data_IF_673628215142
#
_entry.id   IF_673628215142
#
_cell.length_a   1.000
_cell.length_b   1.000
_cell.length_c   1.000
_cell.angle_alpha   90.00
_cell.angle_beta   90.00
_cell.angle_gamma   90.00
#
_symmetry.space_group_name_H-M   'P 1'
#
loop_
_entity.id
_entity.type
_entity.pdbx_description
1 polymer ?
#
# COMPACT_ATOMS: atom_id res chain seq x y z
N UNK A 1 -22.23 -22.52 -6.26
CA UNK A 1 -21.47 -21.69 -6.06
C UNK A 1 -19.68 -21.41 -6.45
N UNK A 2 -19.65 -22.49 -7.25
CA UNK A 2 -18.40 -22.32 -8.18
C UNK A 2 -18.32 -20.62 -9.20
N UNK A 3 -19.88 -20.40 -9.94
CA UNK A 3 -20.06 -19.68 -10.71
C UNK A 3 -19.76 -18.48 -10.01
N UNK A 4 -20.37 -18.43 -8.95
CA UNK A 4 -20.43 -16.62 -7.85
C UNK A 4 -18.91 -16.90 -7.81
N UNK A 5 -18.10 -17.32 -7.12
CA UNK A 5 -16.63 -17.41 -7.13
C UNK A 5 -16.23 -16.79 -8.36
N UNK A 6 -16.14 -17.17 -9.71
CA UNK A 6 -15.64 -16.87 -11.05
C UNK A 6 -16.26 -15.63 -11.67
N UNK A 7 -17.11 -15.40 -10.79
CA UNK A 7 -17.91 -13.96 -11.19
C UNK A 7 -17.09 -12.93 -10.29
N UNK A 8 -17.22 -13.37 -9.15
CA UNK A 8 -16.55 -12.12 -8.36
C UNK A 8 -15.02 -12.03 -8.50
N UNK A 9 -14.19 -13.24 -8.75
CA UNK A 9 -12.72 -12.85 -9.02
C UNK A 9 -12.70 -12.34 -10.23
N UNK A 10 -13.39 -11.67 -11.41
CA UNK A 10 -13.41 -11.71 -12.59
C UNK A 10 -13.99 -9.73 -12.39
N UNK A 11 -15.08 -9.87 -11.39
CA UNK A 11 -15.17 -8.48 -11.14
C UNK A 11 -14.22 -7.84 -10.41
N UNK A 12 -13.75 -8.21 -9.55
CA UNK A 12 -12.59 -7.89 -8.58
C UNK A 12 -11.01 -7.99 -9.60
N UNK A 13 -10.62 -8.47 -10.80
CA UNK A 13 -9.77 -8.52 -11.71
C UNK A 13 -10.17 -7.22 -12.84
N UNK A 14 -11.14 -7.25 -13.11
CA UNK A 14 -11.58 -5.38 -14.01
C UNK A 14 -11.37 -4.55 -12.99
N UNK A 15 -11.69 -4.60 -11.57
CA UNK A 15 -11.58 -3.30 -10.43
C UNK A 15 -10.27 -3.19 -10.39
N UNK A 16 -9.36 -3.78 -10.04
CA UNK A 16 -8.30 -3.51 -10.13
C UNK A 16 -7.14 -3.29 -11.27
N UNK A 17 -7.47 -4.09 -12.59
CA UNK A 17 -7.00 -3.07 -13.47
C UNK A 17 -6.85 -2.11 -13.86
N UNK A 18 -8.48 -1.49 -13.84
CA UNK A 18 -9.20 -0.15 -14.18
C UNK A 18 -8.48 0.45 -12.98
N UNK A 19 -8.42 0.52 -11.60
CA UNK A 19 -7.93 1.01 -10.57
C UNK A 19 -6.25 1.33 -10.95
N UNK A 20 -5.86 0.01 -11.29
CA UNK A 20 -3.94 0.54 -11.57
C UNK A 20 -3.88 1.48 -12.98
N UNK A 21 -4.52 0.90 -13.62
CA UNK A 21 -4.53 2.18 -15.16
C UNK A 21 -5.18 3.88 -14.86
N UNK A 22 -6.28 3.98 -14.22
CA UNK A 22 -5.79 5.19 -13.34
C UNK A 22 -4.88 5.67 -12.40
N UNK A 23 -4.19 5.16 -11.58
CA UNK A 23 -3.22 5.30 -10.51
C UNK A 23 -2.16 5.28 -11.86
N UNK A 24 -1.61 4.76 -12.69
CA UNK A 24 -0.59 5.16 -14.01
C UNK A 24 -1.57 6.30 -14.41
N UNK A 25 -2.66 6.68 -14.89
CA UNK A 25 -3.15 7.68 -15.36
C UNK A 25 -2.46 9.18 -15.11
N UNK A 26 -2.92 9.25 -13.65
CA UNK A 26 -2.72 10.18 -12.92
C UNK A 26 -1.06 10.63 -12.16
N UNK A 27 -0.45 9.36 -12.53
CA UNK A 27 1.16 9.87 -12.39
C UNK A 27 1.64 10.28 -13.51
N UNK A 28 1.21 9.85 -14.93
CA UNK A 28 1.14 10.27 -16.58
C UNK A 28 1.16 11.89 -16.36
N UNK A 29 -0.40 12.22 -15.68
CA UNK A 29 -0.87 13.92 -15.94
C UNK A 29 0.12 14.89 -15.01
N UNK A 30 0.23 14.58 -13.85
CA UNK A 30 0.93 14.80 -13.11
C UNK A 30 2.46 15.21 -13.48
N UNK A 31 3.08 14.23 -13.86
CA UNK A 31 4.43 14.51 -14.78
C UNK A 31 4.35 15.16 -15.70
N UNK A 32 3.77 14.95 -16.44
CA UNK A 32 3.59 16.17 -17.97
C UNK A 32 2.97 17.50 -17.65
N UNK A 33 2.48 17.57 -15.94
CA UNK A 33 1.95 18.99 -15.44
C UNK A 33 3.20 19.82 -15.08
N UNK A 34 4.54 18.90 -14.47
CA UNK A 34 4.79 19.13 -13.79
C UNK A 34 6.43 19.10 -14.49
N UNK A 35 6.46 18.75 -15.80
CA UNK A 35 7.19 19.29 -16.73
C UNK A 35 6.69 20.28 -17.51
N UNK A 36 5.73 20.05 -17.89
CA UNK A 36 5.59 22.02 -18.40
C UNK A 36 5.84 22.99 -17.60
N UNK A 37 5.14 22.90 -16.23
CA UNK A 37 5.48 23.70 -15.66
C UNK A 37 6.62 23.85 -14.95
N UNK A 38 7.55 23.15 -15.30
CA UNK A 38 9.17 23.45 -14.66
C UNK A 38 10.18 23.66 -16.42
N UNK A 39 9.44 23.93 -17.24
CA UNK A 39 10.06 24.43 -18.54
C UNK A 39 9.90 25.59 -18.83
N UNK A 40 8.52 26.04 -18.68
CA UNK A 40 8.04 27.44 -17.92
C UNK A 40 9.21 28.68 -17.28
N UNK A 41 8.83 27.51 -16.02
CA UNK A 41 10.27 28.35 -15.49
C UNK A 41 11.55 28.36 -15.72
N UNK A 42 12.31 27.02 -16.12
CA UNK A 42 13.32 27.19 -16.62
C UNK A 42 13.76 28.42 -17.78
N UNK A 43 12.76 28.79 -18.56
CA UNK A 43 12.51 30.12 -19.55
C UNK A 43 13.30 31.32 -19.00
N UNK A 44 12.15 30.91 -17.37
CA UNK A 44 12.57 32.54 -16.55
C UNK A 44 13.33 32.79 -15.43
N UNK A 45 14.74 31.89 -15.48
CA UNK A 45 15.35 31.91 -14.67
C UNK A 45 15.31 31.83 -13.07
N UNK A 46 14.45 31.01 -12.89
CA UNK A 46 13.96 30.81 -11.47
C UNK A 46 14.80 29.70 -10.91
N UNK A 47 15.23 29.69 -9.75
CA UNK A 47 16.12 28.62 -9.25
C UNK A 47 14.95 27.79 -8.65
N UNK A 48 13.92 27.13 -8.47
CA UNK A 48 13.02 26.79 -7.98
C UNK A 48 12.71 25.55 -8.89
N UNK A 49 12.96 25.41 -9.75
CA UNK A 49 12.76 24.52 -10.67
C UNK A 49 13.14 23.03 -10.67
N UNK A 50 14.36 22.76 -9.79
CA UNK A 50 14.81 21.67 -9.73
C UNK A 50 14.03 20.41 -8.74
N UNK A 51 13.45 21.45 -7.34
CA UNK A 51 12.51 21.20 -6.61
C UNK A 51 10.95 20.99 -7.29
N UNK A 52 10.45 21.94 -7.67
CA UNK A 52 9.39 21.46 -8.39
C UNK A 52 9.54 20.24 -9.62
N UNK A 53 10.61 20.07 -10.34
CA UNK A 53 10.36 18.41 -11.28
C UNK A 53 10.71 17.64 -10.17
N UNK A 54 11.44 18.10 -8.62
CA UNK A 54 11.59 16.69 -8.17
C UNK A 54 10.76 16.17 -7.17
N UNK A 55 9.57 17.03 -6.94
CA UNK A 55 8.59 17.08 -6.13
C UNK A 55 7.45 15.98 -7.38
N UNK A 56 7.32 16.55 -8.14
CA UNK A 56 6.34 16.08 -9.35
C UNK A 56 6.77 14.18 -9.55
N UNK A 57 8.06 14.18 -10.23
CA UNK A 57 8.39 12.95 -10.49
C UNK A 57 8.27 12.26 -9.01
N UNK A 58 9.00 12.67 -8.39
CA UNK A 58 8.19 11.91 -6.79
C UNK A 58 7.04 11.50 -6.60
N UNK A 59 6.25 12.18 -6.87
CA UNK A 59 4.29 11.83 -6.49
C UNK A 59 3.98 11.15 -7.66
N UNK A 60 4.31 11.34 -8.86
CA UNK A 60 4.01 10.09 -10.28
C UNK A 60 4.50 8.86 -10.03
N UNK A 61 6.01 8.94 -9.16
CA UNK A 61 6.50 7.48 -8.97
C UNK A 61 5.37 6.63 -7.75
N UNK A 62 4.93 7.58 -6.77
CA UNK A 62 4.30 7.04 -5.75
C UNK A 62 2.79 6.39 -6.52
N UNK A 63 2.37 7.28 -7.20
CA UNK A 63 1.50 6.56 -8.27
C UNK A 63 1.32 5.42 -8.31
N UNK A 64 2.75 5.22 -9.67
CA UNK A 64 2.69 4.07 -10.23
C UNK A 64 3.40 2.92 -9.39
N UNK A 65 3.53 3.05 -8.13
CA UNK A 65 3.88 2.33 -7.40
C UNK A 65 2.64 1.61 -6.39
N UNK A 66 1.76 2.51 -6.48
CA UNK A 66 0.45 2.36 -5.98
C UNK A 66 -0.46 1.36 -7.11
N UNK A 67 -0.17 1.73 -8.11
CA UNK A 67 -0.49 1.02 -9.60
C UNK A 67 -0.17 -0.76 -8.97
N UNK A 68 1.01 -0.89 -9.15
CA UNK A 68 1.75 -1.57 -9.14
C UNK A 68 1.73 -2.53 -7.90
N UNK A 69 1.49 -2.57 -6.63
CA UNK A 69 0.88 -2.86 -5.68
C UNK A 69 -0.38 -3.65 -5.70
N UNK A 70 -1.71 -2.85 -6.37
CA UNK A 70 -2.41 -3.27 -6.90
C UNK A 70 -2.97 -4.93 -7.64
N UNK A 71 -1.78 -4.37 -8.59
CA UNK A 71 -1.75 -5.76 -9.56
C UNK A 71 -0.99 -6.63 -9.00
N UNK A 72 -0.17 -6.89 -7.94
CA UNK A 72 0.33 -7.53 -7.60
C UNK A 72 -0.51 -8.64 -6.10
N UNK A 73 -1.19 -7.47 -5.53
CA UNK A 73 -2.36 -8.09 -4.78
C UNK A 73 -3.55 -8.93 -5.20
N UNK A 74 -3.48 -8.92 -6.64
CA UNK A 74 -4.65 -10.00 -7.35
C UNK A 74 -4.00 -10.80 -8.47
N UNK A 75 -3.30 -10.35 -9.12
CA UNK A 75 -2.96 -11.71 -10.45
C UNK A 75 -2.20 -12.97 -10.17
N UNK A 76 -2.13 -12.98 -8.44
CA UNK A 76 -1.66 -14.50 -8.21
C UNK A 76 -2.82 -15.11 -7.77
N UNK A 77 -2.76 -16.77 -8.66
CA UNK A 77 -3.90 -17.54 -8.12
C UNK A 77 -3.92 -17.83 -6.95
N UNK A 78 -3.56 -17.11 -5.65
CA UNK A 78 -3.55 -17.13 -4.24
C UNK A 78 -4.61 -16.98 -3.33
N UNK A 79 -5.50 -16.25 -3.75
CA UNK A 79 -6.56 -15.39 -3.33
C UNK A 79 -7.65 -16.68 -2.15
N UNK A 80 -7.66 -17.79 -2.08
CA UNK A 80 -7.92 -18.35 -0.88
C UNK A 80 -6.99 -19.18 -0.26
N UNK A 81 -5.36 -19.55 -0.69
CA UNK A 81 -4.68 -19.79 0.56
C UNK A 81 -4.49 -18.43 1.11
N UNK A 82 -3.97 -17.37 0.31
CA UNK A 82 -3.67 -16.20 1.35
C UNK A 82 -4.60 -15.76 2.36
N UNK A 83 -5.74 -15.89 2.32
CA UNK A 83 -6.92 -15.54 3.10
C UNK A 83 -6.54 -16.43 4.03
N UNK A 84 -6.31 -17.64 4.11
CA UNK A 84 -6.31 -18.86 4.60
C UNK A 84 -4.75 -19.06 5.98
N UNK A 85 -4.01 -18.38 4.99
CA UNK A 85 -2.42 -17.95 5.82
C UNK A 85 -2.81 -16.95 6.96
N UNK A 86 -3.43 -15.78 6.24
CA UNK A 86 -3.51 -14.27 6.78
C UNK A 86 -4.21 -14.59 8.09
N UNK A 87 -5.13 -15.49 8.02
CA UNK A 87 -6.21 -15.96 9.42
C UNK A 87 -5.20 -16.57 10.50
N UNK A 88 -4.88 -17.61 10.06
CA UNK A 88 -3.59 -18.52 11.06
C UNK A 88 -2.38 -17.27 11.26
N UNK A 89 -1.60 -16.60 10.76
CA UNK A 89 -0.77 -15.95 11.10
C UNK A 89 -1.01 -14.72 11.90
N UNK A 90 -2.62 -13.83 11.66
CA UNK A 90 -3.09 -13.01 12.67
C UNK A 90 -3.93 -13.69 14.12
N UNK A 91 -3.98 -15.20 14.34
CA UNK A 91 -4.27 -16.24 15.42
C UNK A 91 -3.23 -16.04 15.98
N UNK A 92 -2.09 -16.35 15.48
CA UNK A 92 -0.85 -16.80 16.28
C UNK A 92 -0.24 -15.32 17.06
N UNK A 93 -0.16 -14.30 15.92
CA UNK A 93 0.26 -12.76 16.48
C UNK A 93 -0.82 -12.60 17.96
N UNK A 94 -2.40 -12.31 17.77
CA UNK A 94 -2.97 -11.94 18.64
C UNK A 94 -2.72 -13.13 19.93
N UNK A 95 -2.77 -14.53 19.96
CA UNK A 95 -2.58 -15.34 20.67
C UNK A 95 -0.78 -15.04 21.59
N UNK A 96 -0.29 -14.60 20.66
CA UNK A 96 0.88 -14.18 21.05
C UNK A 96 1.43 -13.19 22.28
N UNK A 97 0.63 -12.18 21.82
CA UNK A 97 0.49 -10.41 22.30
C UNK A 97 -0.50 -10.75 23.53
N UNK A 98 -1.12 -11.73 23.57
CA UNK A 98 -1.72 -11.90 25.06
C UNK A 98 -1.03 -12.94 25.93
N UNK A 99 -0.12 -14.16 25.20
CA UNK A 99 0.16 -14.60 26.30
C UNK A 99 1.60 -13.70 27.03
N UNK A 100 1.88 -12.84 26.11
CA UNK A 100 3.16 -11.95 26.44
C UNK A 100 2.73 -11.16 27.37
N UNK A 101 1.55 -10.44 27.49
CA UNK A 101 0.93 -9.57 28.09
C UNK A 101 0.71 -10.05 29.78
N UNK A 102 -0.02 -11.08 29.69
CA UNK A 102 -0.12 -12.87 30.89
C UNK A 102 1.13 -12.77 31.13
N UNK A 103 2.15 -12.80 31.07
CA UNK A 103 3.86 -12.91 31.49
C UNK A 103 3.55 -11.61 32.04
N UNK A 104 3.63 -10.67 31.39
CA UNK A 104 4.35 -9.18 31.95
C UNK A 104 2.86 -9.09 33.12
N UNK A 105 2.05 -8.83 33.07
CA UNK A 105 0.99 -8.42 34.36
C UNK A 105 1.77 -9.65 35.20
N UNK A 106 1.61 -10.39 35.02
CA UNK A 106 1.91 -12.10 36.52
C UNK A 106 3.84 -11.72 36.72
N UNK A 107 4.69 -10.96 36.17
CA UNK A 107 5.80 -10.68 36.96
C UNK A 107 5.18 -9.00 37.52
N UNK A 108 4.45 -8.09 37.27
CA UNK A 108 4.59 -7.23 38.18
C UNK A 108 3.52 -7.51 39.49
N UNK A 109 2.82 -8.37 39.19
CA UNK A 109 1.97 -9.10 40.61
C UNK A 109 2.95 -9.78 41.52
N UNK A 110 4.52 -9.84 41.35
CA UNK A 110 5.25 -10.34 42.14
C UNK A 110 6.43 -9.57 42.80
N UNK A 111 6.35 -8.34 42.48
CA UNK A 111 7.39 -7.27 43.69
C UNK A 111 6.52 -7.01 44.81
N UNK A 112 6.99 -7.34 45.68
CA UNK A 112 6.51 -6.79 47.12
C UNK A 112 7.61 -5.39 47.17
N UNK A 113 6.07 -4.41 47.43
CA UNK A 113 7.05 -3.48 48.27
C UNK A 113 8.02 -3.52 49.11
N UNK A 114 9.12 -3.66 49.20
CA UNK A 114 10.28 -3.07 50.19
C UNK A 114 10.76 -1.44 50.35
N UNK A 115 10.82 -0.89 51.00
CA UNK A 115 11.14 0.27 51.35
C UNK A 115 12.81 -0.15 51.49
#
# INVERSE_FOLDING_TARGET
METIYLQAETILRYIVEFSTLLLELFGICILVYTAIKSFIYWLKKDDSIRLILAQGIALALEFKLGGEVLRTVVVREWAELGILGAIILLRAALTFLIHWEIKNEKKELEEPKNK
#
